data_IF_799593851974
#
_entry.id   IF_799593851974
#
_cell.length_a   1.000
_cell.length_b   1.000
_cell.length_c   1.000
_cell.angle_alpha   90.00
_cell.angle_beta   90.00
_cell.angle_gamma   90.00
#
_symmetry.space_group_name_H-M   'P 1'
#
loop_
_entity.id
_entity.type
_entity.pdbx_description
1 polymer ?
#
# COMPACT_ATOMS: atom_id res chain seq x y z
N UNK A 1 9.79 32.73 16.79
CA UNK A 1 10.21 31.83 15.77
C UNK A 1 10.53 30.62 15.62
N UNK A 2 10.02 29.94 16.79
CA UNK A 2 10.39 28.43 16.96
C UNK A 2 8.92 27.85 17.07
N UNK A 3 7.79 28.55 16.61
CA UNK A 3 6.36 28.22 16.93
C UNK A 3 5.58 27.27 15.58
N UNK A 4 6.00 28.06 14.18
CA UNK A 4 5.55 27.85 13.07
C UNK A 4 6.22 26.21 11.70
N UNK A 5 7.51 25.78 12.34
CA UNK A 5 7.94 25.12 11.48
C UNK A 5 7.13 23.68 12.15
N UNK A 6 6.02 23.54 13.18
CA UNK A 6 5.79 22.19 13.87
C UNK A 6 4.32 22.05 13.06
N UNK A 7 4.42 23.06 12.68
CA UNK A 7 2.40 22.94 12.00
C UNK A 7 2.76 23.03 10.67
N UNK A 8 3.39 22.69 9.93
CA UNK A 8 4.23 22.30 8.67
C UNK A 8 4.60 20.98 8.21
N UNK A 9 4.67 20.01 9.50
CA UNK A 9 4.46 18.94 9.42
C UNK A 9 4.05 17.86 9.27
N UNK A 10 2.55 18.54 10.20
CA UNK A 10 1.56 17.73 10.62
C UNK A 10 0.53 17.70 8.99
N UNK A 11 0.78 18.84 8.06
CA UNK A 11 0.23 18.78 6.62
C UNK A 11 0.20 17.99 6.12
N UNK A 12 1.88 18.00 5.70
CA UNK A 12 2.77 16.82 4.65
C UNK A 12 2.30 15.24 4.92
N UNK A 13 1.78 15.10 5.81
CA UNK A 13 1.43 13.80 6.63
C UNK A 13 -0.45 13.63 6.55
N UNK A 14 -1.23 14.53 6.00
CA UNK A 14 -2.23 14.67 5.59
C UNK A 14 -2.39 14.63 4.17
N UNK A 15 -1.59 15.19 3.36
CA UNK A 15 -1.39 15.05 1.76
C UNK A 15 -1.68 13.70 1.15
N UNK A 16 -0.31 12.44 1.80
CA UNK A 16 0.05 11.23 1.41
C UNK A 16 -1.46 10.56 1.70
N UNK A 17 -2.46 10.92 2.43
CA UNK A 17 -3.57 9.80 2.79
C UNK A 17 -4.65 10.33 1.90
N UNK A 18 -4.67 11.52 1.12
CA UNK A 18 -6.06 12.62 0.27
C UNK A 18 -6.13 12.02 -1.29
N UNK A 19 -4.80 11.74 -1.51
CA UNK A 19 -4.42 11.29 -3.02
C UNK A 19 -5.23 10.19 -3.82
N UNK A 20 -6.17 9.71 -3.06
CA UNK A 20 -6.98 8.19 -4.18
C UNK A 20 -7.88 8.17 -4.45
N UNK A 21 -8.88 9.74 -4.32
CA UNK A 21 -10.34 10.15 -4.33
C UNK A 21 -10.82 10.66 -5.49
N UNK A 22 -10.54 10.87 -6.33
CA UNK A 22 -11.57 11.76 -7.06
C UNK A 22 -11.03 10.93 -8.70
N UNK A 23 -11.61 10.01 -9.30
CA UNK A 23 -12.16 9.46 -10.37
C UNK A 23 -13.22 8.57 -10.45
N UNK A 24 -14.36 9.00 -10.67
CA UNK A 24 -15.50 8.09 -11.76
C UNK A 24 -16.64 8.39 -11.32
N UNK A 25 -17.60 9.21 -11.74
CA UNK A 25 -19.13 9.26 -12.14
C UNK A 25 -18.88 8.56 -13.43
N UNK A 26 -19.80 7.55 -13.50
CA UNK A 26 -20.49 7.02 -14.59
C UNK A 26 -21.68 6.07 -14.67
N UNK A 27 -22.70 7.15 -14.83
CA UNK A 27 -24.07 6.34 -14.96
C UNK A 27 -24.30 5.14 -15.79
N UNK A 28 -24.56 3.77 -15.34
CA UNK A 28 -25.80 3.09 -16.18
C UNK A 28 -27.18 3.02 -16.14
N UNK A 29 -27.45 3.04 -17.59
CA UNK A 29 -28.84 2.99 -17.84
C UNK A 29 -29.55 2.48 -17.48
N UNK A 30 -31.14 2.35 -17.37
CA UNK A 30 -31.97 1.73 -16.73
C UNK A 30 -32.55 0.66 -18.39
N UNK A 31 -32.75 -0.50 -18.20
CA UNK A 31 -33.29 -1.23 -18.41
C UNK A 31 -34.24 -2.34 -17.93
N UNK A 32 -35.49 -1.82 -18.64
CA UNK A 32 -36.41 -2.85 -18.16
C UNK A 32 -36.87 -4.03 -19.07
N UNK A 33 -36.86 -5.04 -18.40
CA UNK A 33 -37.67 -6.15 -18.80
C UNK A 33 -38.68 -7.03 -18.13
N UNK A 34 -40.10 -6.93 -18.39
CA UNK A 34 -41.06 -7.53 -17.75
C UNK A 34 -40.98 -8.87 -18.12
N UNK A 35 -41.54 -9.52 -17.12
CA UNK A 35 -41.64 -11.31 -17.75
C UNK A 35 -42.33 -12.15 -15.99
N UNK A 36 -43.54 -12.10 -16.31
CA UNK A 36 -44.77 -13.10 -15.60
C UNK A 36 -44.42 -14.28 -15.39
N UNK A 37 -44.84 -15.00 -13.96
CA UNK A 37 -44.28 -16.11 -13.35
C UNK A 37 -45.07 -17.41 -13.85
N UNK A 38 -43.87 -18.88 -13.71
CA UNK A 38 -44.51 -19.82 -14.27
C UNK A 38 -44.24 -20.76 -12.45
N UNK A 39 -45.40 -21.38 -12.15
CA UNK A 39 -46.01 -22.00 -11.43
C UNK A 39 -44.42 -23.28 -10.91
N UNK A 40 -44.13 -23.68 -9.95
CA UNK A 40 -43.44 -24.40 -9.36
C UNK A 40 -44.35 -25.61 -8.06
N UNK A 41 -44.67 -26.74 -8.84
CA UNK A 41 -44.78 -27.67 -8.03
C UNK A 41 -44.02 -28.23 -6.52
N UNK A 42 -44.28 -28.69 -5.19
CA UNK A 42 -44.17 -28.72 -3.83
C UNK A 42 -42.75 -29.94 -4.20
N UNK A 43 -41.73 -29.51 -3.61
CA UNK A 43 -40.65 -30.65 -3.21
C UNK A 43 -40.97 -31.32 -2.13
N UNK A 44 -40.88 -32.90 -2.11
CA UNK A 44 -40.33 -33.94 -1.19
C UNK A 44 -39.53 -33.73 0.10
N UNK A 45 -39.41 -33.88 1.33
CA UNK A 45 -38.63 -33.75 1.95
C UNK A 45 -37.16 -34.58 1.69
N UNK A 46 -36.43 -34.16 1.14
CA UNK A 46 -35.01 -34.99 1.18
C UNK A 46 -34.33 -34.72 2.62
N UNK A 47 -34.08 -35.24 3.37
CA UNK A 47 -32.90 -35.95 4.24
C UNK A 47 -31.91 -34.89 4.14
N UNK A 48 -31.46 -34.06 5.08
CA UNK A 48 -30.45 -33.23 4.83
C UNK A 48 -29.34 -34.29 5.68
N UNK A 49 -28.44 -34.96 4.92
CA UNK A 49 -27.13 -35.66 5.45
C UNK A 49 -25.99 -34.00 5.95
N UNK A 50 -26.12 -34.03 7.05
CA UNK A 50 -25.33 -33.12 6.98
C UNK A 50 -23.51 -33.26 7.00
N UNK A 51 -23.48 -32.39 6.00
CA UNK A 51 -21.93 -32.47 5.75
C UNK A 51 -21.15 -31.56 6.49
N UNK A 52 -20.26 -32.50 7.65
CA UNK A 52 -19.19 -32.24 8.58
C UNK A 52 -18.71 -30.96 7.41
N UNK A 53 -18.54 -29.57 8.03
CA UNK A 53 -18.06 -28.63 7.45
C UNK A 53 -16.15 -29.69 7.77
N UNK A 54 -15.61 -29.12 6.56
CA UNK A 54 -14.07 -29.92 6.22
C UNK A 54 -13.54 -29.29 7.27
N UNK A 55 -12.64 -30.25 7.87
CA UNK A 55 -11.58 -29.64 9.56
C UNK A 55 -10.77 -28.97 8.49
N UNK A 56 -10.87 -27.11 8.67
CA UNK A 56 -9.42 -26.06 8.04
C UNK A 56 -8.06 -26.66 8.64
N UNK A 57 -7.02 -27.63 7.75
CA UNK A 57 -6.11 -27.85 7.93
C UNK A 57 -5.44 -26.94 9.11
N UNK A 58 -4.83 -27.12 9.73
CA UNK A 58 -3.60 -26.02 10.56
C UNK A 58 -2.06 -25.67 9.64
N UNK A 59 -1.81 -24.46 9.66
CA UNK A 59 -1.11 -24.77 8.86
C UNK A 59 0.66 -25.05 9.09
N UNK A 60 0.30 -25.42 10.78
CA UNK A 60 1.49 -25.85 11.52
C UNK A 60 2.32 -25.18 11.35
N UNK A 61 3.60 -25.81 11.12
CA UNK A 61 5.16 -25.11 10.98
C UNK A 61 5.29 -24.40 10.05
N UNK A 62 4.39 -23.94 8.69
CA UNK A 62 4.32 -22.80 7.95
C UNK A 62 4.07 -21.85 8.22
N UNK A 63 3.15 -21.48 9.55
CA UNK A 63 2.51 -20.68 9.82
C UNK A 63 3.11 -19.36 10.16
N UNK A 64 4.35 -18.88 10.78
CA UNK A 64 5.16 -17.85 10.79
C UNK A 64 5.79 -17.77 9.51
N UNK A 65 5.95 -18.72 8.28
CA UNK A 65 6.26 -18.09 7.31
C UNK A 65 4.79 -17.60 6.19
N UNK A 66 3.67 -17.93 6.37
CA UNK A 66 2.72 -17.25 5.60
C UNK A 66 2.54 -15.84 6.75
N UNK A 67 2.69 -15.91 8.22
CA UNK A 67 2.49 -14.26 8.30
C UNK A 67 3.33 -13.30 7.78
N UNK A 68 4.68 -13.47 7.71
CA UNK A 68 5.53 -12.78 7.28
C UNK A 68 5.55 -12.62 5.45
N UNK A 69 4.98 -13.54 4.93
CA UNK A 69 4.62 -13.67 3.50
C UNK A 69 3.02 -12.34 3.21
N UNK A 70 2.31 -12.59 4.06
CA UNK A 70 1.40 -11.69 4.06
C UNK A 70 1.50 -9.87 4.61
N UNK A 71 2.77 -9.83 5.83
CA UNK A 71 2.89 -8.87 6.11
C UNK A 71 3.96 -8.06 4.86
N UNK A 72 4.89 -8.88 4.37
CA UNK A 72 5.24 -8.63 3.37
C UNK A 72 5.08 -8.61 1.92
N UNK A 73 3.98 -8.58 1.66
CA UNK A 73 2.80 -8.49 0.23
C UNK A 73 2.68 -7.11 0.58
N UNK A 74 2.11 -6.80 1.39
CA UNK A 74 1.61 -4.96 1.90
C UNK A 74 2.86 -3.88 1.58
N UNK A 75 4.14 -4.28 2.24
CA UNK A 75 5.07 -3.52 2.17
C UNK A 75 5.61 -3.47 1.00
N UNK A 76 5.88 -4.58 -0.10
CA UNK A 76 6.08 -4.48 -1.17
C UNK A 76 5.22 -3.97 -2.38
N UNK A 77 3.95 -3.82 -1.83
CA UNK A 77 2.79 -2.75 -2.83
C UNK A 77 2.46 -1.11 -2.27
N UNK A 78 3.46 -1.15 -1.12
CA UNK A 78 3.79 0.18 -0.90
C UNK A 78 4.67 0.64 -1.72
N UNK A 79 5.88 -0.14 -1.50
CA UNK A 79 7.03 0.10 -2.86
C UNK A 79 6.77 0.23 -3.81
N UNK A 80 5.63 -0.30 -4.41
CA UNK A 80 6.02 -0.68 -5.87
C UNK A 80 4.77 0.48 -6.31
N UNK A 81 3.87 1.34 -5.57
CA UNK A 81 3.13 2.33 -5.82
C UNK A 81 3.80 3.64 -5.76
N UNK A 82 5.54 3.42 -5.14
CA UNK A 82 5.99 4.73 -5.60
C UNK A 82 6.25 4.88 -7.15
N UNK A 83 6.44 3.59 -7.37
CA UNK A 83 7.39 3.60 -9.01
C UNK A 83 6.33 3.21 -10.04
N UNK A 84 5.00 3.54 -9.98
CA UNK A 84 4.36 3.21 -10.78
C UNK A 84 2.64 3.51 -10.70
N UNK A 85 2.35 4.41 -9.77
CA UNK A 85 1.06 5.22 -8.68
C UNK A 85 0.68 5.85 -10.09
N UNK A 86 -0.66 6.62 -9.63
CA UNK A 86 -1.03 7.25 -10.95
C UNK A 86 -0.46 8.75 -10.78
N UNK A 87 -0.04 9.07 -9.32
CA UNK A 87 0.96 10.43 -9.15
C UNK A 87 2.17 10.33 -9.51
N UNK A 88 2.87 9.14 -9.67
CA UNK A 88 4.39 8.90 -10.19
C UNK A 88 4.19 8.95 -11.61
N UNK A 89 3.09 8.89 -12.24
CA UNK A 89 3.09 8.50 -14.29
C UNK A 89 2.60 10.16 -14.35
N UNK A 90 2.17 11.26 -13.55
CA UNK A 90 1.64 12.37 -13.70
C UNK A 90 2.82 13.16 -12.96
N UNK A 91 3.60 12.99 -12.23
CA UNK A 91 5.22 13.83 -11.92
C UNK A 91 5.67 13.29 -12.82
N UNK A 92 6.15 11.98 -13.88
CA UNK A 92 6.55 12.02 -15.08
C UNK A 92 6.50 12.50 -15.99
N UNK A 93 4.94 13.05 -16.32
CA UNK A 93 4.54 13.63 -17.50
C UNK A 93 4.94 15.29 -16.95
N UNK A 94 4.83 15.71 -15.89
CA UNK A 94 5.40 17.16 -15.69
C UNK A 94 6.11 17.21 -16.37
N UNK A 95 7.94 16.25 -15.58
CA UNK A 95 9.19 16.69 -15.80
C UNK A 95 9.59 16.09 -16.97
N UNK A 96 8.47 15.45 -18.08
CA UNK A 96 8.59 15.86 -19.76
C UNK A 96 8.22 16.69 -20.58
N UNK A 97 7.19 16.82 -19.69
CA UNK A 97 6.74 18.49 -20.58
C UNK A 97 7.21 19.83 -20.13
N UNK A 98 7.92 19.74 -18.93
CA UNK A 98 8.06 20.92 -18.64
C UNK A 98 8.95 21.62 -19.47
N UNK A 99 8.45 22.62 -20.05
CA UNK A 99 8.84 23.87 -21.44
C UNK A 99 10.10 24.11 -20.82
N UNK A 100 9.58 25.18 -19.70
CA UNK A 100 10.72 26.13 -19.32
C UNK A 100 12.31 25.31 -19.06
N UNK A 101 11.98 23.62 -18.85
CA UNK A 101 13.46 23.01 -18.44
C UNK A 101 13.94 22.45 -19.81
N UNK A 102 13.26 21.75 -20.16
CA UNK A 102 13.42 21.07 -21.84
C UNK A 102 14.34 22.84 -22.66
N UNK A 103 14.11 23.89 -22.96
CA UNK A 103 14.60 24.88 -23.13
C UNK A 103 16.15 25.68 -22.78
N UNK A 104 15.62 25.48 -21.50
CA UNK A 104 17.02 25.69 -20.43
C UNK A 104 18.28 24.35 -20.52
N UNK A 105 17.83 23.41 -21.02
CA UNK A 105 18.69 22.38 -21.48
C UNK A 105 18.90 22.35 -22.95
N UNK A 106 18.09 22.61 -23.67
CA UNK A 106 18.68 22.84 -25.04
C UNK A 106 19.69 24.31 -25.38
N UNK A 107 19.39 25.13 -24.46
CA UNK A 107 20.18 26.50 -24.76
C UNK A 107 21.50 26.53 -23.42
N UNK A 108 21.75 25.07 -23.21
CA UNK A 108 22.64 24.93 -21.94
C UNK A 108 22.71 26.33 -20.94
N UNK A 109 21.75 26.43 -20.55
CA UNK A 109 21.70 27.34 -19.30
C UNK A 109 21.39 26.67 -17.95
N UNK A 110 22.79 26.58 -16.91
CA UNK A 110 22.78 25.79 -15.53
C UNK A 110 21.79 26.54 -14.49
N UNK A 111 21.99 27.80 -14.43
CA UNK A 111 20.76 28.87 -13.56
C UNK A 111 19.58 28.21 -13.74
N UNK A 112 18.53 28.44 -15.72
CA UNK A 112 17.87 28.16 -15.74
C UNK A 112 17.23 26.48 -15.40
N UNK A 113 18.43 25.41 -15.95
CA UNK A 113 17.96 24.29 -15.22
C UNK A 113 17.83 24.15 -13.69
N UNK A 114 18.37 24.39 -13.03
CA UNK A 114 18.64 24.59 -11.62
C UNK A 114 17.14 24.82 -10.76
N UNK A 115 16.68 26.40 -11.62
CA UNK A 115 15.54 26.58 -11.29
C UNK A 115 14.46 26.37 -11.78
N UNK A 116 14.41 25.51 -12.66
CA UNK A 116 12.99 24.53 -13.26
C UNK A 116 13.08 23.36 -12.00
N UNK A 117 14.14 23.05 -12.09
CA UNK A 117 14.30 21.52 -11.47
C UNK A 117 13.84 21.66 -9.97
N UNK A 118 14.24 23.00 -9.23
CA UNK A 118 13.87 23.36 -7.75
C UNK A 118 12.51 23.54 -7.70
N UNK A 119 11.60 24.17 -9.06
CA UNK A 119 10.12 24.47 -9.34
C UNK A 119 9.56 22.99 -9.30
N UNK A 120 10.12 22.33 -9.54
CA UNK A 120 9.45 20.83 -9.99
C UNK A 120 9.53 19.95 -8.55
N UNK A 121 10.54 20.28 -7.95
CA UNK A 121 10.84 19.69 -6.80
C UNK A 121 9.96 19.82 -5.34
N UNK A 122 10.12 21.23 -5.39
CA UNK A 122 9.41 22.45 -4.19
C UNK A 122 7.66 22.68 -4.10
N UNK A 123 7.71 22.76 -6.24
CA UNK A 123 6.25 23.32 -6.36
C UNK A 123 4.99 22.21 -7.22
N UNK A 124 4.31 22.06 -6.49
CA UNK A 124 2.95 21.27 -7.27
C UNK A 124 3.39 19.94 -7.89
N UNK A 125 4.72 19.69 -7.58
CA UNK A 125 4.32 17.91 -7.78
C UNK A 125 4.75 17.27 -6.16
N UNK A 126 4.61 15.87 -6.27
CA UNK A 126 5.32 14.96 -5.54
C UNK A 126 6.64 14.52 -5.15
N UNK A 127 7.53 15.35 -6.15
CA UNK A 127 8.95 14.89 -6.60
C UNK A 127 9.91 15.40 -4.93
N UNK A 128 10.14 14.43 -4.53
CA UNK A 128 10.99 14.24 -3.50
C UNK A 128 12.71 14.43 -3.95
N UNK A 129 12.71 14.08 -4.94
CA UNK A 129 14.57 14.70 -5.62
C UNK A 129 14.39 14.13 -6.98
N UNK A 130 14.92 15.29 -7.78
CA UNK A 130 15.34 15.25 -9.47
C UNK A 130 16.63 15.31 -9.61
N UNK A 131 16.76 13.90 -10.00
CA UNK A 131 18.36 14.54 -10.95
C UNK A 131 18.05 14.37 -12.45
N UNK A 132 19.12 15.74 -13.05
CA UNK A 132 19.39 15.55 -14.52
C UNK A 132 20.47 15.03 -15.27
N UNK A 133 20.42 14.26 -16.12
CA UNK A 133 21.57 14.00 -16.64
C UNK A 133 21.97 14.27 -18.16
N UNK A 134 23.38 14.43 -18.80
CA UNK A 134 23.58 14.29 -20.34
C UNK A 134 24.78 13.70 -20.15
N UNK A 135 24.59 12.84 -20.73
CA UNK A 135 26.00 11.40 -20.72
C UNK A 135 26.35 11.31 -19.54
N UNK A 136 27.24 11.18 -19.24
CA UNK A 136 28.40 11.26 -17.78
C UNK A 136 27.63 12.15 -16.68
N UNK A 137 27.65 13.68 -17.46
CA UNK A 137 27.55 14.43 -16.67
C UNK A 137 25.97 15.14 -16.42
N UNK A 138 26.22 15.25 -14.61
CA UNK A 138 24.83 15.67 -13.43
C UNK A 138 24.73 17.52 -14.07
N UNK A 139 23.69 17.62 -14.80
CA UNK A 139 22.76 18.84 -15.26
C UNK A 139 22.46 19.86 -13.91
N UNK A 140 21.70 18.82 -12.90
CA UNK A 140 21.37 19.46 -11.82
C UNK A 140 20.80 17.97 -11.31
N UNK A 141 20.83 18.46 -9.99
CA UNK A 141 20.55 16.97 -8.79
C UNK A 141 19.60 17.53 -7.98
N UNK A 142 18.57 18.01 -7.14
CA UNK A 142 18.14 18.40 -6.03
C UNK A 142 17.12 18.06 -5.30
N UNK A 143 17.07 17.65 -4.31
CA UNK A 143 16.01 16.91 -3.59
C UNK A 143 16.78 16.44 -2.19
N UNK A 144 16.01 15.63 -1.29
CA UNK A 144 16.57 14.70 0.01
C UNK A 144 17.98 13.88 -0.31
N UNK A 145 18.50 13.72 0.63
CA UNK A 145 19.37 12.46 0.42
C UNK A 145 18.94 10.84 0.86
N UNK A 146 18.50 10.48 1.59
CA UNK A 146 17.70 8.91 1.96
C UNK A 146 16.58 8.91 0.88
N UNK A 147 16.52 8.07 -0.22
CA UNK A 147 15.17 8.21 -0.95
C UNK A 147 15.36 6.83 -2.20
N UNK A 148 14.02 6.28 -2.02
CA UNK A 148 13.88 5.07 -2.48
C UNK A 148 13.30 5.02 -3.96
N UNK A 149 13.22 4.12 -4.98
CA UNK A 149 12.40 3.81 -5.85
C UNK A 149 12.59 4.63 -6.77
N UNK A 150 13.38 5.17 -6.91
CA UNK A 150 14.39 5.63 -8.35
C UNK A 150 13.10 5.70 -9.57
N UNK A 151 12.71 6.83 -10.39
CA UNK A 151 12.02 6.50 -11.70
C UNK A 151 12.93 7.17 -12.84
N UNK A 152 13.30 7.00 -13.34
CA UNK A 152 13.68 7.55 -14.80
C UNK A 152 12.99 7.32 -16.09
N UNK A 153 13.89 8.64 -17.15
CA UNK A 153 13.04 8.71 -18.31
C UNK A 153 13.93 9.77 -19.15
N UNK A 154 13.59 9.85 -20.19
CA UNK A 154 14.15 10.60 -21.13
C UNK A 154 13.38 12.20 -21.44
N UNK A 155 13.98 13.17 -21.82
CA UNK A 155 14.22 14.60 -22.20
C UNK A 155 14.03 14.65 -23.56
N UNK A 156 12.88 14.89 -24.29
CA UNK A 156 13.05 14.89 -25.79
C UNK A 156 12.57 16.35 -26.29
N UNK A 157 13.18 17.04 -27.06
CA UNK A 157 13.02 17.87 -27.48
C UNK A 157 12.91 17.96 -29.27
N UNK A 158 11.51 18.51 -30.11
CA UNK A 158 11.87 18.05 -31.03
C UNK A 158 12.12 16.75 -31.34
N UNK A 159 11.70 15.03 -30.35
CA UNK A 159 11.92 14.27 -30.96
C UNK A 159 13.00 13.84 -30.72
N UNK A 160 14.08 14.98 -30.42
CA UNK A 160 15.54 14.30 -30.59
C UNK A 160 15.70 14.43 -28.66
N UNK A 161 16.44 13.45 -27.88
CA UNK A 161 16.80 13.02 -26.44
C UNK A 161 17.80 14.13 -25.87
N UNK A 162 17.83 15.17 -25.41
CA UNK A 162 18.17 16.45 -25.11
C UNK A 162 19.23 15.75 -23.89
N UNK A 163 18.61 15.14 -22.82
CA UNK A 163 19.12 14.97 -21.64
C UNK A 163 18.21 13.17 -21.07
N UNK A 164 18.36 12.74 -19.89
CA UNK A 164 18.16 11.77 -18.89
C UNK A 164 17.31 12.52 -17.83
N UNK A 165 16.69 12.02 -16.88
CA UNK A 165 16.20 12.47 -15.72
C UNK A 165 16.02 10.99 -14.84
N UNK A 166 16.33 10.74 -13.64
CA UNK A 166 16.03 10.18 -12.63
C UNK A 166 15.05 10.90 -11.17
N UNK A 167 14.09 10.62 -10.96
CA UNK A 167 13.26 11.34 -9.85
C UNK A 167 12.46 10.31 -8.79
N UNK A 168 12.22 10.49 -7.62
CA UNK A 168 11.47 9.68 -6.91
C UNK A 168 10.17 10.95 -6.05
N UNK A 169 9.21 10.14 -5.83
CA UNK A 169 7.90 10.91 -4.74
C UNK A 169 8.18 10.44 -4.02
N UNK A 170 8.75 9.77 -3.23
CA UNK A 170 8.89 9.45 -1.53
C UNK A 170 10.29 9.45 -1.15
N UNK A 171 10.58 9.78 0.18
CA UNK A 171 12.12 9.63 0.74
C UNK A 171 11.69 8.15 1.64
N UNK A 172 13.00 7.51 2.16
CA UNK A 172 13.37 6.83 2.92
C UNK A 172 12.42 6.61 3.94
N UNK A 173 12.23 7.96 4.59
CA UNK A 173 11.74 8.11 5.99
C UNK A 173 9.70 8.14 5.83
N UNK A 174 9.40 8.58 4.40
CA UNK A 174 8.04 8.33 4.51
C UNK A 174 7.74 6.80 4.52
N UNK A 175 8.53 6.41 3.25
CA UNK A 175 8.58 4.48 3.75
C UNK A 175 8.46 4.05 4.70
N UNK A 176 9.39 4.30 5.40
CA UNK A 176 9.59 3.16 6.82
C UNK A 176 8.21 3.45 7.76
N UNK A 177 8.08 5.04 8.19
CA UNK A 177 6.79 6.03 8.64
C UNK A 177 5.68 5.03 7.96
N UNK A 178 5.47 4.66 6.96
CA UNK A 178 4.08 4.19 6.00
C UNK A 178 4.07 2.50 7.03
N UNK A 179 5.29 1.53 6.42
CA UNK A 179 5.19 0.48 6.95
C UNK A 179 5.44 0.54 8.40
N UNK A 180 6.03 1.03 9.06
CA UNK A 180 6.01 0.87 10.53
C UNK A 180 4.79 0.97 10.99
N UNK A 181 3.61 2.48 10.53
CA UNK A 181 2.56 2.84 10.59
C UNK A 181 1.41 1.75 10.63
N UNK A 182 1.68 0.64 9.52
CA UNK A 182 0.74 0.51 8.82
C UNK A 182 0.80 -1.13 9.11
N UNK A 183 1.54 -2.05 9.58
CA UNK A 183 2.05 -2.99 9.85
C UNK A 183 2.81 -3.65 11.34
N UNK A 184 2.97 -2.36 11.82
CA UNK A 184 3.28 -2.50 13.30
C UNK A 184 4.77 -2.89 13.69
N UNK A 185 5.90 -3.40 12.48
CA UNK A 185 6.61 -4.46 12.45
C UNK A 185 8.05 -3.38 12.44
N UNK A 186 9.07 -3.85 13.14
CA UNK A 186 10.32 -3.22 12.86
C UNK A 186 10.85 -3.73 10.84
N UNK A 187 11.54 -2.43 10.99
CA UNK A 187 12.40 -2.42 9.57
C UNK A 187 13.60 -2.41 9.66
N UNK A 188 14.55 -2.87 8.54
CA UNK A 188 15.89 -2.87 8.57
C UNK A 188 15.95 -2.50 7.02
N UNK A 189 17.18 -1.66 6.61
CA UNK A 189 16.98 -1.29 5.41
C UNK A 189 18.63 -1.22 5.12
N UNK A 190 19.01 -2.15 3.95
CA UNK A 190 20.61 -1.97 3.52
C UNK A 190 20.89 -1.62 2.31
N UNK A 191 22.10 -1.15 1.76
CA UNK A 191 22.39 -0.07 0.71
C UNK A 191 23.93 -0.80 0.69
N UNK A 192 24.36 -2.55 0.25
CA UNK A 192 24.89 -3.13 -0.20
C UNK A 192 24.85 -3.68 1.46
N UNK A 193 26.43 -3.71 2.20
CA UNK A 193 26.63 -3.75 3.41
C UNK A 193 26.13 -2.62 4.54
N UNK A 194 25.85 -1.43 4.27
CA UNK A 194 25.51 -0.56 5.03
C UNK A 194 24.10 -0.28 5.20
N UNK A 195 24.01 -0.45 6.78
CA UNK A 195 22.58 0.25 6.57
C UNK A 195 22.06 1.67 6.47
N UNK A 196 20.97 1.39 6.12
CA UNK A 196 20.29 3.30 6.24
C UNK A 196 20.30 3.75 7.27
N UNK A 197 20.75 4.78 7.76
CA UNK A 197 21.01 5.69 8.95
C UNK A 197 19.07 6.62 8.87
N UNK A 198 17.87 5.96 8.62
CA UNK A 198 16.72 6.71 9.25
C UNK A 198 16.05 6.54 9.86
N UNK A 199 15.58 7.59 10.44
CA UNK A 199 14.37 7.63 12.08
C UNK A 199 13.72 6.68 11.40
N UNK A 200 13.00 5.67 12.89
CA UNK A 200 12.49 4.34 12.69
C UNK A 200 12.89 3.19 12.59
N UNK A 201 14.17 3.03 11.58
CA UNK A 201 14.79 2.16 11.24
C UNK A 201 15.86 1.38 12.27
N UNK A 202 15.58 0.19 12.73
CA UNK A 202 16.25 -0.41 13.40
C UNK A 202 17.74 -0.78 13.06
N UNK A 203 18.58 -1.01 13.33
CA UNK A 203 19.99 -1.61 12.70
C UNK A 203 19.75 -3.28 12.53
N UNK A 204 18.77 -3.76 12.79
CA UNK A 204 18.82 -5.01 12.64
C UNK A 204 20.22 -6.31 12.92
N UNK A 205 19.86 -7.88 13.25
CA UNK A 205 20.86 -8.57 12.99
C UNK A 205 21.96 -8.34 11.58
N UNK A 206 23.24 -9.28 11.96
CA UNK A 206 24.08 -8.64 10.61
C UNK A 206 23.68 -9.41 9.62
N UNK A 207 23.23 -10.77 9.96
CA UNK A 207 22.50 -11.71 8.54
C UNK A 207 20.71 -11.91 8.90
N UNK A 208 20.46 -11.08 7.67
CA UNK A 208 18.77 -11.63 7.53
C UNK A 208 18.36 -12.10 6.19
N UNK A 209 17.89 -13.46 6.49
CA UNK A 209 17.42 -13.76 5.10
C UNK A 209 16.83 -13.50 4.44
N UNK A 210 16.43 -13.92 3.34
CA UNK A 210 15.36 -13.79 2.19
C UNK A 210 13.86 -13.93 3.03
N UNK A 211 13.30 -15.02 3.18
CA UNK A 211 12.63 -15.40 4.09
C UNK A 211 13.23 -16.87 5.29
N UNK A 212 12.31 -16.28 6.78
CA UNK A 212 13.03 -17.40 7.05
C UNK A 212 13.13 -16.63 9.04
N UNK A 213 13.48 -17.85 10.00
CA UNK A 213 13.48 -17.59 11.10
C UNK A 213 14.50 -16.57 11.71
N UNK A 214 14.16 -15.71 12.66
CA UNK A 214 15.39 -14.78 12.75
C UNK A 214 15.49 -14.13 14.36
N UNK A 215 16.65 -14.25 15.03
CA UNK A 215 16.59 -14.00 16.64
C UNK A 215 16.77 -12.89 16.43
N UNK A 216 16.48 -11.78 17.17
CA UNK A 216 16.96 -10.43 17.21
C UNK A 216 16.81 -9.71 18.58
N UNK A 217 17.67 -9.32 19.35
CA UNK A 217 17.20 -8.63 20.41
C UNK A 217 16.24 -9.36 21.76
N UNK A 218 16.53 -10.81 21.82
CA UNK A 218 15.80 -11.54 22.60
C UNK A 218 14.13 -12.21 22.31
N UNK A 219 14.08 -11.66 21.50
CA UNK A 219 12.54 -11.96 20.47
C UNK A 219 13.03 -12.76 19.29
N UNK A 220 11.97 -13.77 18.58
CA UNK A 220 11.93 -14.05 17.33
C UNK A 220 10.86 -14.01 16.56
N UNK A 221 11.71 -13.42 15.85
CA UNK A 221 10.95 -12.97 14.38
C UNK A 221 11.01 -14.18 13.12
N UNK A 222 10.20 -13.99 12.39
CA UNK A 222 10.28 -14.56 10.44
C UNK A 222 10.31 -13.41 9.68
N UNK A 223 11.78 -13.13 9.26
CA UNK A 223 12.31 -12.82 8.93
C UNK A 223 11.35 -12.56 6.95
N UNK A 224 11.25 -11.28 6.53
CA UNK A 224 11.09 -11.41 4.82
C UNK A 224 11.64 -10.39 3.95
N UNK A 225 12.61 -10.74 3.28
CA UNK A 225 13.78 -9.05 2.82
C UNK A 225 12.66 -9.50 1.41
N UNK A 226 13.13 -8.11 0.49
CA UNK A 226 13.11 -7.74 -1.16
C UNK A 226 13.87 -7.10 -1.55
N UNK A 227 14.24 -6.94 -2.77
CA UNK A 227 14.89 -6.43 -3.34
C UNK A 227 14.51 -4.92 -4.04
N UNK A 228 15.20 -3.59 -3.46
CA UNK A 228 14.58 -1.85 -4.05
C UNK A 228 15.60 -1.66 -4.71
N UNK A 229 15.66 -0.15 -4.74
CA UNK A 229 16.60 0.36 -5.56
C UNK A 229 16.63 1.50 -4.63
N UNK A 230 18.15 2.20 -3.99
CA UNK A 230 18.12 3.54 -3.32
C UNK A 230 18.44 4.71 -5.17
N UNK A 231 18.10 5.80 -4.32
CA UNK A 231 18.57 7.01 -5.38
C UNK A 231 19.94 6.95 -5.67
N UNK A 232 20.41 7.32 -6.62
CA UNK A 232 19.85 7.38 -8.20
C UNK A 232 19.68 6.08 -8.83
N UNK A 233 19.76 5.08 -8.18
CA UNK A 233 19.58 3.57 -9.14
C UNK A 233 20.12 2.76 -8.02
N UNK A 234 21.55 2.52 -6.91
CA UNK A 234 21.98 1.57 -5.79
C UNK A 234 21.06 -0.04 -5.71
N UNK A 235 21.44 -0.84 -5.49
CA UNK A 235 20.75 -1.88 -4.80
C UNK A 235 20.65 -1.61 -3.28
N UNK A 236 19.31 -2.15 -3.28
CA UNK A 236 18.75 -1.76 -1.59
C UNK A 236 18.07 -2.89 -1.04
N UNK A 237 17.98 -3.79 0.12
CA UNK A 237 17.55 -4.29 0.54
C UNK A 237 16.92 -3.72 1.50
N UNK A 238 15.09 -4.88 1.77
CA UNK A 238 14.45 -3.86 2.57
C UNK A 238 13.99 -4.98 3.01
N UNK A 239 13.95 -5.15 5.01
CA UNK A 239 13.78 -6.03 5.23
C UNK A 239 12.70 -6.19 6.57
N UNK A 240 11.61 -6.45 6.55
CA UNK A 240 10.91 -6.79 7.94
C UNK A 240 10.85 -8.01 8.58
N UNK A 241 10.59 -7.47 10.14
CA UNK A 241 11.26 -8.83 11.29
C UNK A 241 9.79 -8.93 11.40
N UNK A 242 9.26 -9.89 11.35
CA UNK A 242 7.55 -9.81 12.06
C UNK A 242 7.56 -10.90 13.16
N UNK A 243 6.84 -10.21 14.14
CA UNK A 243 6.94 -10.80 15.37
C UNK A 243 6.29 -12.30 15.20
N UNK A 244 6.61 -13.24 15.62
CA UNK A 244 5.71 -14.63 15.61
C UNK A 244 5.11 -14.79 16.73
N UNK A 245 4.34 -15.27 16.78
CA UNK A 245 3.07 -15.35 17.99
C UNK A 245 2.97 -16.79 18.40
N UNK A 246 3.25 -17.21 19.58
CA UNK A 246 2.78 -18.22 20.05
C UNK A 246 1.33 -19.28 19.19
N UNK A 247 0.57 -18.66 19.08
CA UNK A 247 -0.84 -19.28 18.82
C UNK A 247 -0.90 -19.18 17.48
N UNK A 248 0.05 -19.43 16.26
CA UNK A 248 -0.15 -19.59 15.04
C UNK A 248 -0.52 -20.84 14.52
N UNK A 249 0.18 -21.82 15.19
CA UNK A 249 0.47 -23.07 14.84
C UNK A 249 -1.09 -24.49 14.70
N UNK A 250 -1.69 -23.10 15.43
CA UNK A 250 -3.33 -24.48 15.16
C UNK A 250 -4.48 -23.41 14.38
N UNK A 251 -3.79 -22.40 13.82
CA UNK A 251 -4.91 -21.35 12.58
C UNK A 251 -4.17 -22.07 11.28
N UNK A 252 -5.33 -22.22 10.28
CA UNK A 252 -5.50 -22.23 9.41
C UNK A 252 -4.35 -21.33 8.52
N UNK A 253 -3.97 -21.57 6.91
CA UNK A 253 -2.80 -20.26 6.60
C UNK A 253 -3.56 -19.32 5.96
N UNK A 254 -5.32 -19.75 5.75
CA UNK A 254 -5.78 -18.62 5.54
C UNK A 254 -6.18 -17.72 6.23
N UNK A 255 -6.96 -17.96 7.73
CA UNK A 255 -6.88 -17.16 8.96
C UNK A 255 -5.80 -16.28 9.13
N UNK A 256 -4.87 -17.41 8.78
CA UNK A 256 -3.13 -16.36 9.76
C UNK A 256 -2.70 -15.11 8.02
N UNK A 257 -3.48 -14.99 7.15
CA UNK A 257 -3.20 -14.15 5.86
C UNK A 257 -4.52 -12.97 6.21
N UNK A 258 -5.67 -13.64 6.14
CA UNK A 258 -7.00 -12.42 6.93
C UNK A 258 -6.67 -11.63 8.17
N UNK A 259 -6.52 -12.54 9.36
CA UNK A 259 -5.75 -12.09 10.13
C UNK A 259 -5.04 -10.73 10.23
N UNK A 260 -3.56 -10.96 9.46
CA UNK A 260 -2.70 -10.21 9.08
C UNK A 260 -3.14 -9.06 8.14
N UNK A 261 -4.14 -8.83 7.04
CA UNK A 261 -4.76 -8.28 6.52
C UNK A 261 -5.93 -7.20 7.45
N UNK A 262 -6.26 -8.12 8.31
CA UNK A 262 -7.15 -7.04 9.36
C UNK A 262 -6.30 -6.84 10.29
N UNK A 263 -5.31 -6.71 10.70
CA UNK A 263 -4.44 -6.18 11.46
C UNK A 263 -3.73 -5.25 11.14
N UNK A 264 -3.17 -4.79 9.27
CA UNK A 264 -3.07 -3.95 8.50
C UNK A 264 -4.18 -2.87 8.46
N UNK A 265 -5.35 -3.23 8.14
CA UNK A 265 -6.43 -2.29 7.70
C UNK A 265 -6.82 -1.59 9.21
N UNK A 266 -6.52 -2.19 10.50
CA UNK A 266 -6.88 -1.71 11.82
C UNK A 266 -5.81 -0.42 11.97
N UNK A 267 -4.17 -0.65 11.48
CA UNK A 267 -3.34 0.39 11.87
C UNK A 267 -3.64 1.11 10.65
N UNK A 268 -4.15 0.57 9.62
CA UNK A 268 -4.55 1.67 8.34
C UNK A 268 -5.26 3.12 8.56
N UNK A 269 -6.60 2.32 9.69
CA UNK A 269 -7.79 2.99 9.75
C UNK A 269 -7.20 4.08 10.92
N UNK A 270 -6.49 3.77 11.92
CA UNK A 270 -5.85 4.95 12.69
C UNK A 270 -5.23 6.25 12.28
N UNK A 271 -4.82 6.26 11.10
CA UNK A 271 -4.80 7.38 10.24
C UNK A 271 -5.92 7.67 9.72
N UNK A 272 -7.06 7.63 9.36
CA UNK A 272 -8.07 8.24 9.00
C UNK A 272 -9.08 8.79 9.93
N UNK A 273 -9.98 9.58 9.55
CA UNK A 273 -10.42 10.18 10.17
C UNK A 273 -11.68 8.99 9.35
N UNK A 274 -12.27 7.96 9.86
CA UNK A 274 -13.02 7.18 9.34
C UNK A 274 -14.39 8.29 9.16
N UNK A 275 -15.08 8.72 8.64
CA UNK A 275 -16.22 9.47 7.77
C UNK A 275 -17.07 9.12 6.34
N UNK A 276 -18.21 9.29 6.34
CA UNK A 276 -18.72 9.14 4.98
C UNK A 276 -17.74 9.80 3.28
N UNK A 277 -17.11 10.44 4.05
CA UNK A 277 -16.08 11.38 2.69
C UNK A 277 -15.06 10.54 2.79
N UNK A 278 -14.27 10.31 3.36
CA UNK A 278 -13.01 9.24 3.88
C UNK A 278 -13.14 7.73 3.59
N UNK A 279 -14.55 7.09 4.04
CA UNK A 279 -15.05 6.21 3.54
C UNK A 279 -14.14 5.33 2.06
N UNK A 280 -14.24 5.63 0.99
CA UNK A 280 -14.16 5.46 0.22
C UNK A 280 -12.36 5.54 -0.43
N UNK A 281 -11.84 6.25 0.41
CA UNK A 281 -10.21 6.63 -0.08
C UNK A 281 -9.67 5.58 0.92
N UNK A 282 -9.87 5.17 2.17
CA UNK A 282 -10.27 4.27 3.40
C UNK A 282 -9.98 3.06 2.75
N UNK A 283 -11.41 2.07 2.04
CA UNK A 283 -11.50 1.13 0.97
C UNK A 283 -10.19 0.79 0.23
N UNK A 284 -10.47 1.83 -0.77
CA UNK A 284 -9.41 2.09 -1.70
C UNK A 284 -7.77 1.35 -1.26
N UNK A 285 -7.44 2.26 -0.41
CA UNK A 285 -6.06 2.03 -0.17
C UNK A 285 -5.95 0.45 0.69
N UNK A 286 -6.91 0.26 1.73
CA UNK A 286 -6.41 -1.18 2.16
C UNK A 286 -6.67 -2.36 1.04
N UNK A 287 -7.45 -2.04 0.02
CA UNK A 287 -7.62 -2.56 -0.73
C UNK A 287 -6.61 -3.85 -1.76
N UNK A 288 -6.17 -1.80 -2.20
CA UNK A 288 -4.90 -2.30 -2.93
C UNK A 288 -3.53 -2.76 -2.05
N UNK A 289 -3.71 -2.39 -0.74
CA UNK A 289 -2.27 -2.87 0.09
C UNK A 289 -2.65 -4.31 -0.02
N UNK A 290 -3.70 -4.67 0.77
CA UNK A 290 -4.02 -6.44 1.31
C UNK A 290 -4.81 -7.44 0.06
N UNK A 291 -5.14 -6.76 -1.02
CA UNK A 291 -5.85 -7.68 -1.93
C UNK A 291 -7.02 -7.74 -1.57
N UNK A 292 -7.51 -7.25 -0.17
CA UNK A 292 -9.00 -7.85 0.71
C UNK A 292 -9.65 -6.80 0.01
N UNK A 293 -11.04 -7.53 0.07
CA UNK A 293 -12.10 -6.91 -0.15
C UNK A 293 -12.85 -5.95 1.22
N UNK A 294 -12.77 -4.88 1.30
CA UNK A 294 -13.08 -4.04 2.71
C UNK A 294 -14.58 -3.58 2.44
N UNK A 295 -14.95 -3.81 3.59
CA UNK A 295 -16.66 -3.24 3.93
C UNK A 295 -16.69 -2.58 5.07
N UNK A 296 -17.57 -1.63 5.51
CA UNK A 296 -17.53 -0.90 6.64
C UNK A 296 -19.00 -0.60 6.65
N UNK A 297 -19.68 -1.33 8.24
CA UNK A 297 -20.83 -1.26 8.12
C UNK A 297 -21.11 -0.58 9.70
N UNK A 298 -22.28 0.14 9.96
CA UNK A 298 -23.14 -0.31 11.11
C UNK A 298 -24.39 -0.74 11.49
N UNK A 299 -24.05 -1.71 12.59
CA UNK A 299 -25.09 -2.77 12.29
C UNK A 299 -24.94 -3.70 11.07
N UNK A 300 -26.75 -3.67 10.95
CA UNK A 300 -26.62 -4.29 9.37
C UNK A 300 -27.04 -3.40 8.47
N UNK A 301 -25.90 -2.18 8.51
CA UNK A 301 -26.22 -1.04 7.33
C UNK A 301 -24.69 -1.23 6.69
N UNK A 302 -24.89 -0.75 5.75
CA UNK A 302 -23.65 -0.88 4.87
C UNK A 302 -23.31 0.51 4.49
N UNK A 303 -22.07 1.48 4.96
CA UNK A 303 -21.77 2.58 4.81
C UNK A 303 -21.21 2.43 3.42
N UNK A 304 -20.02 1.61 3.37
CA UNK A 304 -19.05 1.60 2.22
C UNK A 304 -18.52 0.21 1.72
N UNK A 305 -18.10 -0.14 0.59
CA UNK A 305 -17.73 -1.72 0.14
C UNK A 305 -16.75 -1.73 -1.21
N UNK A 306 -16.21 -2.42 -0.64
CA UNK A 306 -15.23 -2.16 -2.32
C UNK A 306 -15.65 -2.73 -3.48
N UNK A 307 -17.25 -3.61 -3.34
CA UNK A 307 -17.79 -3.96 -4.58
C UNK A 307 -19.00 -3.70 -4.21
N UNK A 308 -20.30 -3.48 -5.24
CA UNK A 308 -21.79 -3.76 -4.98
C UNK A 308 -22.20 -4.90 -6.29
N UNK A 309 -23.22 -5.81 -5.81
CA UNK A 309 -24.08 -5.49 -4.45
C UNK A 309 -22.42 -6.34 -3.47
N UNK A 310 -22.99 -5.89 -2.09
CA UNK A 310 -22.04 -6.20 -0.71
C UNK A 310 -22.42 -7.92 -0.53
N UNK A 311 -21.81 -8.61 0.97
CA UNK A 311 -21.81 -9.53 1.29
C UNK A 311 -23.31 -9.27 2.19
N UNK A 312 -24.83 -10.46 2.50
CA UNK A 312 -25.46 -10.31 2.85
C UNK A 312 -25.13 -10.04 3.90
N UNK A 313 -24.60 -11.02 4.72
CA UNK A 313 -24.26 -11.41 5.90
C UNK A 313 -22.60 -11.86 6.05
N UNK A 314 -21.91 -11.25 7.24
CA UNK A 314 -20.27 -11.29 7.69
C UNK A 314 -20.27 -12.02 8.80
N UNK A 315 -19.77 -12.29 8.91
CA UNK A 315 -19.28 -13.21 10.82
C UNK A 315 -18.23 -12.11 11.26
N UNK A 316 -18.22 -12.01 12.28
CA UNK A 316 -17.09 -11.24 12.87
C UNK A 316 -15.34 -11.52 12.53
N UNK A 317 -15.18 -13.27 12.28
CA UNK A 317 -14.39 -14.03 11.69
C UNK A 317 -14.52 -14.82 11.05
N UNK A 318 -13.72 -15.80 9.97
CA UNK A 318 -14.03 -17.21 9.52
C UNK A 318 -14.46 -17.03 8.42
N UNK A 319 -14.87 -18.64 7.26
CA UNK A 319 -15.06 -18.33 6.38
C UNK A 319 -16.44 -17.78 5.62
N UNK A 320 -16.60 -17.19 4.82
CA UNK A 320 -17.63 -16.76 4.09
C UNK A 320 -17.34 -17.05 2.65
N UNK A 321 -18.76 -17.52 2.29
CA UNK A 321 -19.00 -17.52 0.51
C UNK A 321 -19.71 -16.16 -0.33
N UNK A 322 -18.80 -15.40 -1.50
CA UNK A 322 -19.70 -14.43 -1.64
C UNK A 322 -19.13 -14.74 -2.86
N UNK A 323 -19.81 -14.34 -4.09
CA UNK A 323 -20.08 -14.28 -6.04
C UNK A 323 -19.44 -15.54 -5.60
N UNK A 324 -19.80 -16.50 -5.45
CA UNK A 324 -18.83 -17.65 -6.41
C UNK A 324 -17.69 -18.24 -5.81
N UNK A 325 -17.07 -17.10 -4.47
CA UNK A 325 -16.02 -17.53 -4.22
C UNK A 325 -15.52 -17.89 -2.60
N UNK A 326 -14.64 -18.43 -2.07
CA UNK A 326 -14.41 -18.42 -0.96
C UNK A 326 -13.66 -17.66 -0.46
N UNK A 327 -14.16 -16.61 0.70
CA UNK A 327 -13.24 -15.60 1.68
C UNK A 327 -12.77 -16.13 2.97
N UNK A 328 -11.95 -15.61 3.59
CA UNK A 328 -11.48 -15.72 5.38
C UNK A 328 -12.22 -14.21 5.47
N UNK A 329 -12.98 -13.86 6.55
CA UNK A 329 -13.11 -12.56 7.38
C UNK A 329 -12.31 -12.49 8.33
N UNK A 330 -11.50 -11.25 8.43
CA UNK A 330 -11.40 -10.30 9.57
C UNK A 330 -12.16 -9.34 9.89
N UNK A 331 -12.48 -9.12 10.75
CA UNK A 331 -13.12 -7.75 11.02
C UNK A 331 -12.23 -6.87 12.25
N UNK A 332 -12.86 -5.59 12.91
CA UNK A 332 -12.50 -4.95 13.43
C UNK A 332 -13.43 -3.44 14.30
N UNK A 333 -13.75 -3.33 15.27
CA UNK A 333 -14.68 -2.23 15.45
C UNK A 333 -14.08 -0.56 15.65
N UNK A 334 -14.16 0.23 15.21
CA UNK A 334 -13.62 1.64 15.01
C UNK A 334 -14.20 2.74 14.89
N UNK A 335 -13.46 4.00 15.96
CA UNK A 335 -14.53 5.41 15.89
C UNK A 335 -14.85 5.46 14.79
N UNK A 336 -15.80 6.47 14.17
CA UNK A 336 -16.23 7.19 13.18
C UNK A 336 -16.82 8.11 13.20
N UNK A 337 -17.15 9.00 12.37
CA UNK A 337 -18.01 10.03 12.67
C UNK A 337 -19.59 9.77 12.60
N UNK A 338 -20.15 8.82 12.47
CA UNK A 338 -21.17 8.87 12.12
C UNK A 338 -21.47 7.42 13.58
N UNK A 339 -20.65 7.51 14.33
CA UNK A 339 -20.18 6.39 15.74
C UNK A 339 -19.49 5.22 15.10
N UNK A 340 -19.66 4.37 16.06
CA UNK A 340 -18.90 2.63 15.82
C UNK A 340 -19.38 2.53 15.03
N UNK A 341 -18.61 2.09 13.87
CA UNK A 341 -18.84 1.21 12.70
C UNK A 341 -18.06 -0.40 12.80
N UNK A 342 -18.18 -1.32 12.20
CA UNK A 342 -17.09 -2.52 11.87
C UNK A 342 -16.79 -2.49 10.42
N UNK A 343 -15.45 -2.81 11.05
CA UNK A 343 -14.43 -3.02 9.35
C UNK A 343 -14.26 -4.49 9.06
N UNK A 344 -14.81 -4.79 8.04
CA UNK A 344 -14.60 -6.22 7.47
C UNK A 344 -13.32 -6.34 6.57
N UNK A 345 -12.43 -7.34 6.44
CA UNK A 345 -11.70 -7.40 5.81
C UNK A 345 -11.60 -9.39 4.72
N UNK A 346 -11.85 -8.73 3.83
CA UNK A 346 -12.08 -10.44 3.06
C UNK A 346 -10.63 -10.69 1.98
N UNK A 347 -10.09 -11.82 2.84
CA UNK A 347 -9.36 -12.20 2.03
C UNK A 347 -9.55 -13.73 1.22
N UNK A 348 -8.91 -14.00 0.26
CA UNK A 348 -9.02 -15.23 -0.41
C UNK A 348 -8.79 -16.39 0.33
N UNK A 349 -9.31 -17.78 0.15
CA UNK A 349 -9.36 -18.74 1.20
C UNK A 349 -8.38 -19.72 0.62
N UNK A 350 -8.67 -19.70 -0.99
CA UNK A 350 -7.66 -20.25 -1.81
C UNK A 350 -6.25 -20.20 -2.32
#
# INVERSE_FOLDING_TARGET
>A
MRLRAARLHALAVAAALVALALSACGASAEGTDDGSPLVRPPARPTLATSAAAPLTQACGAAGPRVLAEAAGTVAKRIYAGELTGSETRSDQRQVEGDAPLLNAIAGGNSSAIDAAVHRLVYSHTHIVRLRITRGASVLSDIGGPYIIAPVGGALRLHGRTIARYVFSVQDDLGYVKLVTRFLGVPLVMRAGSHGVAVEGLVPGPANIPDLGPVSYRGATYEAISFSARSFPGGPLRISLLVPVPSALASRSCSQINSAEAGHAALLISRRFQLSPAGFPVYVKLVRTLTDGLLYIRAGSHELAGSTRPSPPTLPTAGPVSFAGRSYEVSSFTAPSSVGQVRVYVLTRAD
#
